data_IF_963069758869
#
_entry.id   IF_963069758869
#
_cell.length_a   1.000
_cell.length_b   1.000
_cell.length_c   1.000
_cell.angle_alpha   90.00
_cell.angle_beta   90.00
_cell.angle_gamma   90.00
#
_symmetry.space_group_name_H-M   'P 1'
#
loop_
_entity.id
_entity.type
_entity.pdbx_description
1 polymer ?
#
# COMPACT_ATOMS: atom_id res chain seq x y z
N UNK A 1 4.37 6.58 -19.59
CA UNK A 1 3.99 5.38 -18.98
C UNK A 1 3.76 5.68 -17.78
N UNK A 2 1.81 5.67 -17.10
CA UNK A 2 1.90 5.93 -15.86
C UNK A 2 2.35 5.12 -14.62
N UNK A 3 2.41 5.79 -13.64
CA UNK A 3 3.35 4.78 -12.22
C UNK A 3 2.20 5.06 -11.33
N UNK A 4 1.54 3.54 -10.80
CA UNK A 4 0.19 3.69 -10.16
C UNK A 4 0.90 3.78 -8.66
N UNK A 5 0.88 4.55 -7.15
CA UNK A 5 1.77 4.38 -5.73
C UNK A 5 0.79 3.57 -4.99
N UNK A 6 0.43 2.56 -4.77
CA UNK A 6 -0.28 2.22 -3.24
C UNK A 6 0.65 2.26 -2.02
N UNK A 7 -0.53 3.08 -1.05
CA UNK A 7 -0.15 3.08 0.86
C UNK A 7 -0.69 2.23 1.02
N UNK A 8 -0.23 0.95 1.71
CA UNK A 8 -1.09 0.10 2.69
C UNK A 8 -1.15 0.59 4.26
N UNK A 9 -1.81 0.75 4.63
CA UNK A 9 -1.43 1.64 6.22
C UNK A 9 -1.96 0.00 7.06
N UNK A 10 -1.20 -0.41 8.28
CA UNK A 10 -1.29 -1.34 8.62
C UNK A 10 -1.07 -1.04 10.23
N UNK A 11 -1.51 -1.41 11.19
CA UNK A 11 -1.76 -1.05 12.77
C UNK A 11 -0.26 -1.89 13.12
N UNK A 12 -0.23 -3.32 12.80
CA UNK A 12 1.11 -4.16 13.92
C UNK A 12 1.71 -4.93 12.28
N UNK A 13 3.44 -5.02 12.31
CA UNK A 13 3.55 -6.44 11.85
C UNK A 13 3.33 -7.57 12.63
N UNK A 14 2.70 -8.50 11.30
CA UNK A 14 2.03 -9.57 12.06
C UNK A 14 3.61 -10.75 12.36
N UNK A 15 3.60 -11.72 12.84
CA UNK A 15 4.68 -12.68 13.02
C UNK A 15 4.88 -14.04 12.83
N UNK A 16 5.14 -14.16 11.64
CA UNK A 16 5.57 -15.43 11.04
C UNK A 16 6.73 -16.18 10.69
N UNK A 17 6.95 -17.20 10.63
CA UNK A 17 8.38 -17.57 10.12
C UNK A 17 8.27 -18.54 9.32
N UNK A 18 9.64 -18.67 8.54
CA UNK A 18 9.47 -19.80 7.46
C UNK A 18 9.29 -21.11 7.18
N UNK A 19 8.92 -21.46 9.03
CA UNK A 19 8.09 -22.78 9.44
C UNK A 19 7.07 -22.74 9.20
N UNK A 20 6.41 -21.57 9.87
CA UNK A 20 4.58 -21.95 9.27
C UNK A 20 4.20 -21.55 8.19
N UNK A 21 5.13 -20.72 7.17
CA UNK A 21 4.90 -21.14 5.59
C UNK A 21 4.54 -22.19 5.13
N UNK A 22 5.74 -23.18 5.16
CA UNK A 22 5.94 -24.43 4.88
C UNK A 22 4.46 -25.11 5.43
N UNK A 23 4.11 -24.92 6.65
CA UNK A 23 3.21 -26.12 7.37
C UNK A 23 1.72 -25.32 6.53
N UNK A 24 2.11 -23.89 6.08
CA UNK A 24 0.46 -23.49 5.38
C UNK A 24 0.03 -23.35 6.88
N UNK A 25 0.34 -22.90 7.70
CA UNK A 25 0.35 -21.89 9.02
C UNK A 25 0.31 -20.53 9.58
N UNK A 26 0.54 -20.11 8.07
CA UNK A 26 0.32 -18.57 8.38
C UNK A 26 -0.60 -17.72 8.40
N UNK A 27 -0.25 -17.02 9.39
CA UNK A 27 -1.51 -16.19 10.05
C UNK A 27 -2.35 -15.61 8.44
N UNK A 28 -4.11 -15.37 8.59
CA UNK A 28 -5.15 -14.78 7.77
C UNK A 28 -4.22 -13.60 7.17
N UNK A 29 -3.70 -12.66 7.94
CA UNK A 29 -3.76 -11.19 7.78
C UNK A 29 -2.25 -11.42 7.52
N UNK A 30 -1.56 -11.93 6.96
CA UNK A 30 -0.42 -11.92 5.83
C UNK A 30 -0.78 -13.12 4.42
N UNK A 31 -1.91 -13.55 4.64
CA UNK A 31 -2.33 -13.43 3.50
C UNK A 31 -3.60 -12.77 3.02
N UNK A 32 -3.85 -12.12 3.59
CA UNK A 32 -4.44 -11.13 3.13
C UNK A 32 -3.15 -9.71 2.39
N UNK A 33 -2.32 -9.42 2.94
CA UNK A 33 -0.93 -8.81 2.23
C UNK A 33 -0.10 -9.16 1.30
N UNK A 34 -0.02 -10.44 1.18
CA UNK A 34 0.02 -11.41 -0.22
C UNK A 34 -1.06 -11.38 -1.24
N UNK A 35 -2.56 -11.51 -0.78
CA UNK A 35 -3.10 -10.93 -1.75
C UNK A 35 -3.11 -9.53 -2.39
N UNK A 36 -2.58 -8.97 -1.35
CA UNK A 36 -2.30 -7.31 -1.87
C UNK A 36 -1.27 -7.24 -2.73
N UNK A 37 -0.45 -7.93 -2.57
CA UNK A 37 1.15 -8.00 -3.56
C UNK A 37 0.67 -8.67 -4.73
N UNK A 38 -0.27 -9.54 -4.54
CA UNK A 38 -0.45 -10.31 -6.02
C UNK A 38 -1.07 -9.27 -7.05
N UNK A 39 -2.60 -8.96 -6.10
CA UNK A 39 -3.62 -7.75 -7.03
C UNK A 39 -2.66 -6.52 -7.26
N UNK A 40 -1.56 -6.09 -6.73
CA UNK A 40 -0.59 -4.81 -7.51
C UNK A 40 -0.24 -5.19 -8.01
N UNK A 41 0.70 -6.28 -8.31
CA UNK A 41 2.30 -6.60 -9.24
C UNK A 41 1.62 -7.87 -10.25
N UNK A 42 0.83 -8.90 -10.02
CA UNK A 42 0.66 -10.20 -11.18
C UNK A 42 0.11 -9.48 -11.78
N UNK A 43 0.26 -10.26 -13.47
CA UNK A 43 -0.32 -10.41 -14.43
C UNK A 43 -0.38 -11.60 -14.73
N UNK A 44 -1.19 -12.68 -15.83
CA UNK A 44 -1.15 -13.66 -16.42
C UNK A 44 0.93 -14.26 -16.81
N UNK A 45 0.96 -13.47 -17.21
CA UNK A 45 2.45 -13.68 -17.96
C UNK A 45 3.12 -12.61 -17.77
N UNK A 46 3.19 -11.55 -16.82
CA UNK A 46 4.15 -10.72 -16.15
C UNK A 46 3.58 -9.96 -15.04
N UNK A 47 4.98 -8.99 -14.60
CA UNK A 47 4.19 -8.20 -13.36
C UNK A 47 4.07 -7.11 -13.58
N UNK A 48 3.31 -5.99 -13.36
CA UNK A 48 2.99 -4.23 -13.51
C UNK A 48 3.91 -3.91 -13.25
N UNK A 49 5.21 -3.50 -14.20
CA UNK A 49 6.72 -2.78 -13.57
C UNK A 49 6.09 -1.22 -13.22
N UNK A 50 4.87 -0.81 -13.97
CA UNK A 50 4.08 0.64 -13.83
C UNK A 50 4.45 0.77 -12.29
N UNK A 51 4.05 -0.03 -11.66
CA UNK A 51 2.83 -0.29 -10.18
C UNK A 51 4.46 -0.61 -8.64
N UNK A 52 3.69 0.73 -7.81
CA UNK A 52 4.84 0.19 -6.63
C UNK A 52 3.94 0.13 -5.31
N UNK A 53 4.27 -0.80 -4.50
CA UNK A 53 3.47 -0.87 -3.26
C UNK A 53 4.06 -0.43 -2.47
N UNK A 54 3.59 0.34 -1.26
CA UNK A 54 4.21 0.64 -0.08
C UNK A 54 3.21 0.37 1.70
N UNK A 55 3.90 -0.45 2.26
CA UNK A 55 3.45 -0.95 3.41
C UNK A 55 4.28 -0.36 4.49
N UNK A 56 3.32 0.39 5.22
CA UNK A 56 3.24 1.55 6.37
C UNK A 56 2.95 0.44 7.94
N UNK A 57 3.37 0.09 8.73
CA UNK A 57 3.21 -0.80 9.89
C UNK A 57 3.37 0.66 11.36
N UNK A 58 2.40 0.79 11.78
CA UNK A 58 2.09 2.16 12.84
C UNK A 58 3.25 1.76 14.03
N UNK A 59 2.61 0.81 14.83
CA UNK A 59 2.79 0.03 16.08
C UNK A 59 4.89 -0.23 15.89
N UNK A 60 5.34 -0.55 14.53
CA UNK A 60 6.69 -0.72 14.46
C UNK A 60 7.30 0.63 13.70
N UNK A 61 6.56 1.53 13.35
CA UNK A 61 6.99 2.34 12.80
C UNK A 61 8.14 2.25 11.32
N UNK A 62 8.01 1.27 10.50
CA UNK A 62 8.44 -0.10 10.01
C UNK A 62 7.86 0.53 8.19
N UNK A 63 8.52 1.10 7.57
CA UNK A 63 7.77 0.97 5.85
C UNK A 63 8.67 -0.19 5.24
N UNK A 64 8.03 -1.24 4.18
CA UNK A 64 8.78 -1.73 3.54
C UNK A 64 7.89 -1.19 1.94
N UNK A 65 8.85 -0.94 0.80
CA UNK A 65 8.66 -0.34 -0.41
C UNK A 65 8.85 -1.71 -1.33
N UNK A 66 7.95 -1.63 -2.48
CA UNK A 66 7.99 -2.51 -3.47
C UNK A 66 8.35 -1.74 -4.90
N UNK A 67 8.90 -2.00 -5.67
CA UNK A 67 8.87 -1.09 -6.76
C UNK A 67 8.90 -2.30 -7.53
N UNK A 68 7.85 -1.75 -8.56
CA UNK A 68 7.56 -2.99 -9.83
C UNK A 68 8.71 -2.87 -10.82
N UNK A 69 9.85 -1.66 -11.12
CA UNK A 69 10.40 -2.00 -12.31
C UNK A 69 11.59 -2.85 -12.13
N UNK A 70 11.61 -2.73 -10.33
CA UNK A 70 13.03 -3.51 -9.56
C UNK A 70 12.68 -5.15 -9.31
N UNK A 71 11.54 -5.28 -9.06
CA UNK A 71 10.97 -6.56 -8.53
C UNK A 71 11.16 -7.75 -9.01
N UNK A 72 12.12 -8.46 -8.05
CA UNK A 72 12.48 -9.87 -8.96
C UNK A 72 12.19 -10.84 -7.87
N UNK A 73 11.70 -12.53 -8.40
CA UNK A 73 11.36 -13.62 -8.07
C UNK A 73 10.37 -13.24 -7.05
N UNK A 74 9.61 -12.22 -7.54
CA UNK A 74 7.50 -12.51 -7.05
C UNK A 74 7.49 -13.16 -8.15
N UNK A 75 6.74 -14.69 -7.27
CA UNK A 75 6.05 -15.12 -7.33
C UNK A 75 4.61 -15.00 -7.70
N UNK A 76 3.48 -15.89 -8.50
CA UNK A 76 2.18 -15.55 -7.70
C UNK A 76 1.61 -16.38 -6.72
N UNK A 77 2.43 -17.25 -5.98
CA UNK A 77 1.85 -17.87 -5.24
C UNK A 77 2.26 -17.54 -3.52
N UNK A 78 1.30 -17.58 -2.70
CA UNK A 78 1.12 -16.96 -1.69
C UNK A 78 2.57 -17.25 -0.50
N UNK A 79 3.00 -18.23 -0.69
CA UNK A 79 4.35 -18.65 -0.27
C UNK A 79 5.54 -18.48 -0.60
N UNK A 80 5.72 -17.48 -1.90
CA UNK A 80 6.66 -16.72 -2.32
C UNK A 80 6.85 -14.92 -2.01
N UNK A 81 5.71 -14.85 -2.17
CA UNK A 81 5.14 -13.55 -1.20
C UNK A 81 5.29 -13.43 -0.18
N UNK A 82 4.75 -14.29 0.92
CA UNK A 82 5.27 -14.39 2.27
C UNK A 82 6.52 -14.12 2.49
N UNK A 83 7.38 -14.98 2.02
CA UNK A 83 8.69 -15.47 1.64
C UNK A 83 9.15 -14.16 1.86
N UNK A 84 9.11 -13.38 0.72
CA UNK A 84 9.61 -12.34 0.39
C UNK A 84 9.50 -11.16 1.45
N UNK A 85 8.00 -10.80 1.80
CA UNK A 85 7.58 -10.19 3.18
C UNK A 85 8.38 -10.23 3.96
N UNK A 86 8.16 -11.70 4.51
CA UNK A 86 9.14 -12.40 6.34
C UNK A 86 10.55 -11.51 5.85
N UNK A 87 11.62 -11.73 5.00
CA UNK A 87 12.87 -11.51 4.74
C UNK A 87 12.94 -9.46 5.07
N UNK A 88 11.67 -9.07 4.03
CA UNK A 88 11.87 -7.59 4.80
C UNK A 88 11.66 -6.88 5.90
N UNK A 89 10.59 -7.88 6.82
CA UNK A 89 10.67 -7.60 7.62
C UNK A 89 11.71 -8.27 8.71
N UNK A 90 12.34 -9.28 8.37
CA UNK A 90 13.41 -9.34 9.28
C UNK A 90 14.75 -8.37 8.89
N UNK A 91 14.80 -8.00 8.13
CA UNK A 91 15.95 -7.31 7.97
C UNK A 91 15.70 -6.15 8.48
N UNK A 92 14.18 -5.54 7.99
CA UNK A 92 14.17 -4.34 9.27
C UNK A 92 14.59 -4.79 10.89
N UNK A 93 14.11 -5.60 11.37
CA UNK A 93 14.42 -6.29 12.86
C UNK A 93 15.42 -6.27 13.24
N UNK A 94 16.42 -6.97 12.55
CA UNK A 94 18.19 -6.28 12.50
C UNK A 94 18.43 -5.52 12.21
N UNK A 95 18.61 -4.39 11.49
CA UNK A 95 19.28 -3.29 11.20
C UNK A 95 18.46 -2.02 11.73
N UNK A 96 16.90 -2.36 11.54
CA UNK A 96 16.17 -0.45 12.00
C UNK A 96 16.39 0.59 11.30
N UNK A 97 16.99 0.49 9.79
CA UNK A 97 17.51 1.32 8.93
C UNK A 97 17.17 2.80 9.08
N UNK A 98 17.69 4.06 9.06
CA UNK A 98 17.40 5.06 9.07
C UNK A 98 17.18 5.88 7.68
N UNK A 99 17.49 5.08 6.67
CA UNK A 99 17.07 5.09 5.07
C UNK A 99 16.82 3.70 4.34
N UNK A 100 16.32 4.16 3.28
CA UNK A 100 16.23 2.84 2.73
C UNK A 100 16.86 2.10 2.05
N UNK A 101 16.69 0.48 2.80
CA UNK A 101 18.09 -0.50 2.48
C UNK A 101 17.23 -1.44 1.61
N UNK A 102 18.23 -1.84 0.68
CA UNK A 102 17.42 -3.22 -0.03
C UNK A 102 17.33 -4.43 0.66
N UNK A 103 16.23 -5.09 1.06
CA UNK A 103 15.84 -6.40 1.45
C UNK A 103 16.20 -7.47 0.24
N UNK A 104 15.27 -7.09 -0.92
CA UNK A 104 15.71 -8.58 -1.93
C UNK A 104 15.54 -7.49 -3.17
N UNK A 105 15.88 -7.44 -4.52
CA UNK A 105 15.79 -6.50 -5.41
C UNK A 105 14.36 -6.18 -5.51
N UNK A 106 14.08 -4.56 -5.73
CA UNK A 106 13.36 -4.13 -5.76
C UNK A 106 12.20 -3.80 -4.21
N UNK A 107 12.65 -4.44 -3.43
CA UNK A 107 11.87 -4.82 -2.20
C UNK A 107 13.19 -3.76 -0.81
N UNK A 108 12.65 -2.80 -0.40
CA UNK A 108 13.50 -2.11 0.47
C UNK A 108 12.66 -1.81 2.01
N UNK A 109 13.28 -1.52 2.63
CA UNK A 109 12.56 -1.25 4.63
C UNK A 109 13.14 0.40 4.97
N UNK A 110 12.87 0.61 5.55
CA UNK A 110 13.63 1.86 6.46
C UNK A 110 12.39 1.75 7.44
N UNK A 111 12.84 2.51 8.55
CA UNK A 111 12.16 2.65 9.94
C UNK A 111 12.49 4.43 9.63
N UNK A 112 11.34 4.48 10.36
CA UNK A 112 10.72 6.21 10.79
C UNK A 112 10.53 6.30 12.29
N UNK A 113 11.09 7.54 12.60
CA UNK A 113 11.26 7.80 14.29
C UNK A 113 9.40 8.66 14.40
N UNK A 114 8.41 8.75 13.33
CA UNK A 114 7.46 8.89 13.53
C UNK A 114 6.35 9.29 12.16
N UNK A 115 4.99 8.52 12.35
CA UNK A 115 4.47 8.65 10.96
C UNK A 115 4.46 9.77 10.05
N UNK A 116 4.54 10.82 10.81
CA UNK A 116 4.32 12.23 9.49
C UNK A 116 5.78 12.12 8.90
N UNK A 117 7.36 11.37 9.63
CA UNK A 117 8.60 11.36 8.40
C UNK A 117 8.09 10.34 7.13
N UNK A 118 7.19 9.41 7.60
CA UNK A 118 7.27 8.67 6.28
C UNK A 118 5.75 9.34 4.98
N UNK A 119 5.10 10.26 5.88
CA UNK A 119 4.31 11.14 4.71
C UNK A 119 4.99 12.03 3.81
N UNK A 120 5.94 12.98 4.84
CA UNK A 120 6.99 13.19 3.99
C UNK A 120 8.07 12.52 3.11
N UNK A 121 8.03 11.70 3.54
CA UNK A 121 9.26 10.66 2.54
C UNK A 121 8.90 10.08 0.98
N UNK A 122 7.42 9.33 1.46
CA UNK A 122 6.85 8.87 0.84
C UNK A 122 6.09 9.61 0.25
N UNK A 123 5.53 10.41 0.16
CA UNK A 123 4.39 11.38 -0.16
C UNK A 123 4.09 12.31 -1.04
N UNK A 124 5.09 13.47 0.30
CA UNK A 124 5.42 14.87 -0.37
C UNK A 124 6.62 15.23 -1.57
N UNK A 125 7.37 13.91 -2.27
CA UNK A 125 8.28 14.02 -3.25
C UNK A 125 6.86 13.92 -4.53
N UNK A 126 5.88 13.25 -4.54
CA UNK A 126 5.16 12.82 -5.95
C UNK A 126 3.85 14.01 -5.90
N UNK A 127 4.07 14.86 -6.75
CA UNK A 127 2.85 15.79 -7.47
C UNK A 127 1.50 14.89 -7.63
N UNK A 128 1.45 14.32 -6.98
CA UNK A 128 0.24 13.40 -7.41
C UNK A 128 -0.95 12.71 -7.08
N UNK A 129 -2.39 13.12 -7.85
CA UNK A 129 -3.48 13.30 -6.83
C UNK A 129 -3.36 11.74 -6.14
N UNK A 130 -3.64 12.47 -4.84
CA UNK A 130 -3.62 11.39 -3.54
C UNK A 130 -5.18 11.16 -3.40
N UNK A 131 -5.56 10.02 -2.87
CA UNK A 131 -6.41 9.21 -3.12
C UNK A 131 -6.74 8.75 -2.02
N UNK A 132 -7.49 8.98 -1.08
CA UNK A 132 -7.70 7.90 0.39
C UNK A 132 -9.02 7.40 0.27
N UNK A 133 -8.58 5.85 0.39
CA UNK A 133 -9.43 4.97 0.30
C UNK A 133 -10.39 5.10 1.39
N UNK A 134 -11.44 5.10 2.04
CA UNK A 134 -12.33 4.62 3.25
C UNK A 134 -11.90 3.16 3.42
N UNK A 135 -12.19 3.02 4.98
CA UNK A 135 -12.33 1.71 5.43
C UNK A 135 -13.06 1.06 5.66
N UNK A 136 -14.00 1.90 5.88
CA UNK A 136 -16.06 1.98 6.16
C UNK A 136 -16.24 2.74 5.11
N UNK A 137 -17.63 2.37 4.63
CA UNK A 137 -18.82 2.62 3.96
C UNK A 137 -19.75 3.70 4.80
N UNK A 138 -19.17 4.00 6.03
CA UNK A 138 -20.08 4.09 6.91
C UNK A 138 -19.68 6.03 7.38
N UNK A 139 -18.88 6.47 6.63
CA UNK A 139 -18.53 8.03 6.92
C UNK A 139 -19.96 9.03 6.08
N UNK A 140 -20.91 8.95 6.92
CA UNK A 140 -22.14 10.04 6.74
C UNK A 140 -21.63 11.49 7.45
N UNK A 141 -19.87 11.38 6.89
CA UNK A 141 -19.70 13.14 7.64
C UNK A 141 -18.62 13.25 6.49
N UNK A 142 -18.37 13.38 5.41
CA UNK A 142 -17.65 13.60 4.40
C UNK A 142 -18.55 13.68 3.16
N UNK A 143 -18.32 15.18 2.28
CA UNK A 143 -19.30 15.65 1.54
C UNK A 143 -18.60 15.39 0.17
N UNK A 144 -19.58 14.74 -0.97
CA UNK A 144 -19.43 13.96 -1.83
C UNK A 144 -17.74 12.93 -1.86
N UNK A 145 -18.61 11.08 -1.67
CA UNK A 145 -17.77 10.36 -2.84
C UNK A 145 -17.99 10.72 -3.80
N UNK A 146 -17.14 12.02 -4.58
CA UNK A 146 -16.54 11.24 -5.75
C UNK A 146 -16.65 10.02 -6.55
N UNK A 147 -17.22 9.72 -7.57
CA UNK A 147 -16.89 8.63 -8.34
C UNK A 147 -15.26 8.41 -8.75
N UNK A 148 -14.32 6.89 -8.51
CA UNK A 148 -13.43 7.13 -8.85
C UNK A 148 -12.56 7.61 -10.14
N UNK A 149 -13.73 7.41 -11.65
CA UNK A 149 -13.60 7.75 -12.67
C UNK A 149 -13.41 9.42 -12.81
N UNK A 150 -14.25 9.84 -12.04
CA UNK A 150 -14.15 11.87 -11.67
C UNK A 150 -12.76 12.44 -11.05
N UNK A 151 -12.32 11.45 -10.29
CA UNK A 151 -10.91 12.46 -9.30
C UNK A 151 -10.33 12.26 -10.90
N UNK A 152 -9.95 10.93 -11.14
CA UNK A 152 -8.79 10.25 -12.25
C UNK A 152 -8.89 11.32 -13.20
N UNK A 153 -10.64 11.47 -14.21
CA UNK A 153 -10.83 12.09 -14.97
C UNK A 153 -10.03 14.00 -14.73
N UNK A 154 -10.92 14.28 -13.94
CA UNK A 154 -10.44 15.48 -13.60
C UNK A 154 -9.04 15.92 -13.50
N UNK A 155 -8.13 14.59 -12.71
CA UNK A 155 -6.87 15.09 -12.40
C UNK A 155 -5.85 15.75 -13.44
N UNK A 156 -6.10 15.02 -14.33
CA UNK A 156 -5.52 15.30 -15.70
C UNK A 156 -3.80 14.56 -15.40
N UNK A 157 -3.23 14.56 -14.08
CA UNK A 157 -1.98 14.17 -13.55
C UNK A 157 -1.82 12.56 -13.77
N UNK A 158 -0.26 12.80 -14.16
CA UNK A 158 0.07 10.88 -14.47
C UNK A 158 0.49 10.97 -12.78
N UNK A 159 -0.10 9.46 -12.75
CA UNK A 159 0.97 9.04 -11.55
C UNK A 159 -0.26 8.99 -10.43
N UNK A 160 -1.25 8.28 -10.31
CA UNK A 160 -1.99 8.21 -8.88
C UNK A 160 -1.46 7.83 -8.04
N UNK A 161 -1.76 8.49 -6.65
CA UNK A 161 -1.33 7.73 -5.49
C UNK A 161 -2.43 7.55 -4.82
N UNK A 162 -2.66 5.95 -4.11
CA UNK A 162 -3.90 5.81 -3.62
C UNK A 162 -3.30 5.40 -1.58
N UNK A 163 -4.40 5.95 -1.16
CA UNK A 163 -3.69 5.22 0.28
C UNK A 163 -5.06 4.61 0.56
N UNK A 164 -5.01 3.53 1.50
CA UNK A 164 -5.72 1.97 1.80
C UNK A 164 -5.26 1.58 3.19
N UNK A 165 -5.95 2.13 3.73
CA UNK A 165 -6.07 1.31 5.87
C UNK A 165 -6.93 0.24 5.78
N UNK A 166 -5.75 -0.59 6.71
CA UNK A 166 -6.28 -1.97 6.97
C UNK A 166 -6.80 -2.14 8.48
N UNK A 167 -6.88 -1.08 8.94
CA UNK A 167 -8.01 -0.40 10.34
C UNK A 167 -8.00 0.81 10.27
N UNK A 168 -9.58 1.49 11.34
CA UNK A 168 -9.87 2.23 11.65
C UNK A 168 -8.47 3.52 11.95
N UNK A 169 -8.21 3.98 10.86
CA UNK A 169 -6.94 5.03 11.09
C UNK A 169 -7.21 6.55 12.03
N UNK A 170 -8.58 6.63 11.78
CA UNK A 170 -9.28 7.87 12.27
C UNK A 170 -9.49 7.67 13.76
N UNK A 171 -9.65 6.54 14.61
CA UNK A 171 -9.71 5.89 15.73
C UNK A 171 -8.56 5.81 16.37
N UNK A 172 -7.63 5.56 16.05
CA UNK A 172 -6.59 4.42 16.78
C UNK A 172 -5.72 6.37 16.01
N UNK A 173 -5.49 7.28 15.12
CA UNK A 173 -4.63 7.92 14.57
C UNK A 173 -5.12 9.26 14.42
N UNK A 174 -6.23 10.28 15.67
CA UNK A 174 -7.14 11.20 14.88
C UNK A 174 -6.89 12.26 13.73
N UNK A 175 -5.39 12.93 13.82
CA UNK A 175 -4.72 13.78 13.25
C UNK A 175 -4.42 13.29 11.76
N UNK A 176 -4.24 11.79 11.86
CA UNK A 176 -3.50 11.64 10.69
C UNK A 176 -4.39 11.98 9.37
N UNK A 177 -5.17 12.54 9.33
CA UNK A 177 -6.44 12.89 7.84
C UNK A 177 -5.53 14.45 7.80
N UNK A 178 -5.90 15.22 8.90
CA UNK A 178 -5.44 16.57 8.95
C UNK A 178 -3.71 16.76 8.49
N UNK A 179 -3.16 16.10 8.89
CA UNK A 179 -1.54 15.80 9.09
C UNK A 179 -1.26 15.54 7.42
N UNK A 180 -2.46 14.19 6.84
CA UNK A 180 -2.40 14.28 5.43
C UNK A 180 -2.55 15.48 4.38
N UNK A 181 -3.78 15.89 4.70
CA UNK A 181 -4.18 17.28 3.89
C UNK A 181 -3.48 18.69 4.21
N UNK A 182 -2.41 18.43 5.43
CA UNK A 182 -1.41 19.66 5.13
C UNK A 182 -0.17 19.23 4.42
N UNK A 183 -0.11 18.33 3.87
CA UNK A 183 1.27 18.00 3.14
C UNK A 183 0.84 18.16 1.22
N UNK A 184 -0.67 17.69 1.32
CA UNK A 184 -1.15 17.75 0.42
C UNK A 184 -2.79 18.08 -0.28
N UNK A 185 -2.79 19.02 -1.07
CA UNK A 185 -3.77 19.36 -1.65
C UNK A 185 -4.41 19.94 -2.85
N UNK A 186 -5.51 18.76 -3.27
CA UNK A 186 -6.62 18.43 -2.49
C UNK A 186 -6.69 17.13 -2.30
N UNK A 187 -6.95 16.69 -1.01
CA UNK A 187 -6.98 15.38 -0.65
C UNK A 187 -8.26 14.43 -1.32
N UNK A 188 -8.42 13.65 -2.00
CA UNK A 188 -9.69 12.89 -2.74
C UNK A 188 -9.96 11.71 -2.05
N UNK A 189 -11.67 11.44 -2.00
CA UNK A 189 -11.69 10.31 -0.92
C UNK A 189 -12.88 9.81 -1.33
N UNK A 190 -12.59 8.19 -1.79
CA UNK A 190 -13.21 6.84 -2.56
C UNK A 190 -13.67 6.54 -1.52
N UNK A 191 -14.79 5.63 -1.32
CA UNK A 191 -15.57 4.51 -1.08
C UNK A 191 -15.70 3.61 -2.18
N UNK A 192 -15.41 2.48 -1.69
CA UNK A 192 -16.11 1.40 -2.45
C UNK A 192 -16.99 0.40 -1.72
N UNK A 193 -18.40 0.56 -1.95
CA UNK A 193 -19.45 0.17 -0.99
C UNK A 193 -19.63 -1.27 -1.24
N UNK A 194 -19.41 -1.78 -2.68
CA UNK A 194 -19.65 -3.19 -2.68
C UNK A 194 -18.39 -4.27 -2.39
N UNK A 195 -17.16 -3.32 -2.21
CA UNK A 195 -15.85 -4.16 -2.01
C UNK A 195 -15.05 -4.42 -0.79
N UNK A 196 -15.64 -5.27 -0.45
CA UNK A 196 -15.41 -5.54 1.72
C UNK A 196 -13.59 -6.14 1.73
N UNK A 197 -13.30 -6.56 0.63
CA UNK A 197 -12.02 -6.75 0.89
C UNK A 197 -10.91 -6.06 0.28
N UNK A 198 -9.56 -6.02 1.02
CA UNK A 198 -8.66 -4.47 0.40
C UNK A 198 -8.38 -4.81 -0.65
N UNK A 199 -7.89 -5.98 -1.32
CA UNK A 199 -7.24 -6.75 -2.64
C UNK A 199 -8.07 -6.18 -3.74
N UNK A 200 -9.01 -6.45 -3.59
CA UNK A 200 -10.68 -6.58 -4.40
C UNK A 200 -10.68 -4.97 -4.63
N UNK A 201 -10.13 -4.02 -3.94
CA UNK A 201 -10.24 -2.53 -4.25
C UNK A 201 -9.01 -2.11 -4.90
N UNK A 202 -7.78 -2.82 -4.49
CA UNK A 202 -6.45 -2.91 -5.47
C UNK A 202 -7.09 -3.15 -7.18
N UNK A 203 -7.80 -4.56 -7.26
CA UNK A 203 -7.55 -5.03 -8.45
C UNK A 203 -8.66 -4.09 -9.58
N UNK A 204 -9.99 -3.60 -8.81
CA UNK A 204 -10.97 -3.06 -8.98
C UNK A 204 -10.10 -1.24 -9.77
N UNK A 205 -9.52 -1.00 -8.60
CA UNK A 205 -8.39 0.13 -9.20
C UNK A 205 -7.73 -0.16 -10.85
N UNK A 206 -7.14 -1.00 -10.68
CA UNK A 206 -5.39 -1.50 -11.72
C UNK A 206 -6.62 -1.65 -12.70
N UNK A 207 -7.70 -2.49 -12.49
CA UNK A 207 -8.57 -2.62 -14.00
C UNK A 207 -8.97 -1.41 -14.26
N UNK A 208 -9.48 -0.70 -13.46
CA UNK A 208 -9.75 0.71 -14.22
C UNK A 208 -9.14 1.34 -14.93
N UNK A 209 -7.86 1.51 -14.38
CA UNK A 209 -6.34 2.31 -14.80
C UNK A 209 -5.89 1.61 -16.46
N UNK A 210 -6.27 0.09 -16.49
CA UNK A 210 -5.75 -0.32 -17.44
C UNK A 210 -6.96 0.17 -18.60
N UNK A 211 -7.96 0.07 -18.57
CA UNK A 211 -9.27 0.60 -19.07
C UNK A 211 -9.43 1.95 -19.87
N UNK A 212 -8.39 3.06 -19.45
CA UNK A 212 -7.90 4.10 -19.74
C UNK A 212 -6.84 4.10 -20.53
N UNK A 213 -5.92 3.12 -20.69
CA UNK A 213 -4.29 3.12 -21.28
C UNK A 213 -4.83 2.50 -22.82
#
# INVERSE_FOLDING_TARGET
>A
MIVVNFLILCKSIINYTKKDIDRGETPQKVYTLCSIIRDTFCLSYSIRKSNNLYLYFFDAHCAVKLIGSELRFLGSDERSQALLLNKAIDEFRERKPDRWVDSTPGIFVKYFAHYEFMLKDIIEPKPSPLIFIEYSNNTNRRTKNSSLKNILFESFYPNPFFILPLFCITEEYPNFIEKLNSIIHPLNFVAFPNLKKPQDKILYINFYLDSLE
#
